data_IF_907911734539
#
_entry.id   IF_907911734539
#
_cell.length_a   1.000
_cell.length_b   1.000
_cell.length_c   1.000
_cell.angle_alpha   90.00
_cell.angle_beta   90.00
_cell.angle_gamma   90.00
#
_symmetry.space_group_name_H-M   'P 1'
#
loop_
_entity.id
_entity.type
_entity.pdbx_description
1 polymer ?
#
# COMPACT_ATOMS: atom_id res chain seq x y z
N UNK A 1 -6.14 11.42 -18.66
CA UNK A 1 -5.56 10.41 -19.02
C UNK A 1 -6.68 8.90 -18.37
N UNK A 2 -6.98 7.71 -19.37
CA UNK A 2 -7.23 6.62 -18.67
C UNK A 2 -6.31 6.00 -17.85
N UNK A 3 -6.20 5.51 -16.69
CA UNK A 3 -4.87 4.80 -15.91
C UNK A 3 -5.72 3.17 -16.05
N UNK A 4 -5.01 2.51 -15.68
CA UNK A 4 -5.40 1.07 -16.32
C UNK A 4 -4.59 0.38 -15.07
N UNK A 5 -5.96 -0.47 -13.92
CA UNK A 5 -5.59 -1.38 -12.75
C UNK A 5 -3.98 -2.28 -13.15
N UNK A 6 -3.35 -2.01 -12.05
CA UNK A 6 -2.21 -3.05 -12.03
C UNK A 6 -2.64 -3.84 -10.56
N UNK A 7 -1.93 -4.98 -10.54
CA UNK A 7 -2.52 -5.74 -9.62
C UNK A 7 -1.07 -6.84 -9.38
N UNK A 8 -0.13 -6.68 -7.87
CA UNK A 8 0.96 -7.32 -7.76
C UNK A 8 1.24 -7.88 -6.40
N UNK A 9 1.37 -8.99 -6.56
CA UNK A 9 1.35 -10.62 -5.56
C UNK A 9 2.78 -10.41 -4.59
N UNK A 10 2.74 -9.74 -3.23
CA UNK A 10 3.49 -10.46 -2.65
C UNK A 10 3.79 -11.32 -1.62
N UNK A 11 4.36 -12.31 -1.69
CA UNK A 11 4.43 -13.63 -0.66
C UNK A 11 5.37 -12.50 0.76
N UNK A 12 4.40 -12.82 1.80
CA UNK A 12 5.54 -12.65 3.13
C UNK A 12 5.39 -13.66 3.90
N UNK A 13 6.00 -14.78 3.74
CA UNK A 13 6.34 -16.27 4.24
C UNK A 13 6.27 -16.19 5.65
N UNK A 14 6.78 -14.93 6.85
CA UNK A 14 7.10 -15.02 8.23
C UNK A 14 6.19 -14.04 8.63
N UNK A 15 5.20 -13.29 8.01
CA UNK A 15 4.01 -12.22 8.47
C UNK A 15 3.62 -12.67 9.22
N UNK A 16 2.86 -12.37 10.56
CA UNK A 16 1.36 -12.42 11.67
C UNK A 16 0.45 -11.53 10.38
N UNK A 17 -0.70 -12.00 10.56
CA UNK A 17 -1.42 -10.64 9.98
C UNK A 17 -2.02 -9.85 11.02
N UNK A 18 -1.56 -9.71 12.15
CA UNK A 18 -1.32 -8.05 13.26
C UNK A 18 -0.41 -7.37 12.24
N UNK A 19 0.82 -8.46 12.28
CA UNK A 19 2.05 -7.39 11.92
C UNK A 19 1.42 -6.52 10.70
N UNK A 20 1.08 -7.38 9.74
CA UNK A 20 1.31 -7.08 8.18
C UNK A 20 0.07 -5.96 8.44
N UNK A 21 -1.22 -6.03 8.95
CA UNK A 21 -2.31 -5.28 9.49
C UNK A 21 -1.83 -4.06 10.10
N UNK A 22 -1.03 -3.85 10.88
CA UNK A 22 -0.44 -2.86 11.45
C UNK A 22 0.71 -1.75 10.65
N UNK A 23 1.26 -2.73 9.54
CA UNK A 23 2.10 -2.16 8.44
C UNK A 23 1.44 -1.34 7.90
N UNK A 24 0.22 -1.72 7.43
CA UNK A 24 -0.33 -0.94 5.88
C UNK A 24 -1.47 -0.20 6.24
N UNK A 25 -2.15 -0.22 7.89
CA UNK A 25 -3.61 0.40 8.34
C UNK A 25 -3.49 1.64 9.44
N UNK A 26 -2.03 1.64 9.89
CA UNK A 26 -1.62 2.84 10.93
C UNK A 26 -0.80 3.66 10.53
N UNK A 27 -0.64 5.06 10.88
CA UNK A 27 0.27 6.02 10.20
C UNK A 27 1.84 5.27 10.66
N UNK A 28 2.17 5.08 11.72
CA UNK A 28 3.47 5.14 12.33
C UNK A 28 4.19 3.29 11.29
N UNK A 29 3.14 2.23 11.39
CA UNK A 29 3.33 1.11 10.07
C UNK A 29 3.54 2.07 8.93
N UNK A 30 2.59 2.62 8.10
CA UNK A 30 3.13 3.20 7.12
C UNK A 30 4.61 3.75 6.59
N UNK A 31 4.86 4.56 8.15
CA UNK A 31 5.88 5.51 8.07
C UNK A 31 7.05 4.86 8.04
N UNK A 32 7.20 3.58 8.32
CA UNK A 32 7.91 2.49 8.64
C UNK A 32 9.03 1.57 6.97
N UNK A 33 8.23 1.75 5.97
CA UNK A 33 8.08 1.02 4.80
C UNK A 33 7.56 2.09 3.82
N UNK A 34 6.30 2.81 3.51
CA UNK A 34 5.87 3.32 2.34
C UNK A 34 6.04 4.31 2.20
N UNK A 35 6.33 5.27 3.50
CA UNK A 35 6.54 6.72 2.68
C UNK A 35 7.70 7.24 4.61
N UNK A 36 8.35 8.27 4.29
CA UNK A 36 9.35 8.66 5.38
C UNK A 36 8.74 9.22 7.01
N UNK A 37 7.39 10.03 6.40
CA UNK A 37 6.88 10.66 7.24
C UNK A 37 4.78 10.23 6.92
N UNK A 38 4.28 9.75 7.90
CA UNK A 38 2.68 9.80 7.67
C UNK A 38 2.13 11.04 9.50
N UNK A 39 1.52 11.83 8.27
CA UNK A 39 0.28 12.48 9.45
C UNK A 39 -0.87 12.08 8.91
N UNK A 40 -1.94 11.94 10.00
CA UNK A 40 -3.32 12.35 9.56
C UNK A 40 -4.10 13.06 10.24
N UNK A 41 -5.46 13.27 9.52
CA UNK A 41 -6.40 14.65 10.35
C UNK A 41 -7.53 13.87 9.88
N UNK A 42 -8.57 13.11 10.59
CA UNK A 42 -9.40 12.10 10.62
C UNK A 42 -9.38 10.71 9.21
N UNK A 43 -9.78 11.43 8.43
CA UNK A 43 -9.29 10.20 7.42
C UNK A 43 -8.22 10.86 6.06
N UNK A 44 -8.14 11.97 6.20
CA UNK A 44 -6.89 12.63 5.48
C UNK A 44 -5.69 12.30 6.32
N UNK A 45 -4.61 11.50 5.14
CA UNK A 45 -3.70 10.81 5.18
C UNK A 45 -2.54 12.07 4.58
N UNK A 46 -1.10 12.28 5.18
CA UNK A 46 -0.25 13.16 4.05
C UNK A 46 0.60 12.13 4.33
N UNK A 47 1.40 12.01 2.99
CA UNK A 47 2.52 11.03 3.21
C UNK A 47 3.89 11.74 2.56
N UNK A 48 5.27 11.78 3.15
CA UNK A 48 6.33 12.78 3.05
C UNK A 48 7.49 11.60 2.90
N UNK A 49 7.61 11.85 1.38
CA UNK A 49 9.56 11.30 1.42
C UNK A 49 10.17 12.77 0.71
N UNK A 50 11.05 12.70 1.53
CA UNK A 50 12.38 13.37 1.81
C UNK A 50 11.74 14.96 1.58
N UNK A 51 11.71 15.97 0.43
CA UNK A 51 10.81 16.96 0.41
C UNK A 51 9.07 17.07 -0.23
N UNK A 52 9.07 16.02 -0.83
CA UNK A 52 7.73 16.28 -1.22
C UNK A 52 6.43 15.25 -0.98
N UNK A 53 5.26 16.10 -0.68
CA UNK A 53 4.11 15.60 0.21
C UNK A 53 2.80 15.35 -0.52
N UNK A 54 2.54 13.79 -0.57
CA UNK A 54 1.25 14.13 -1.44
C UNK A 54 -0.16 13.34 -0.20
N UNK A 55 -1.33 13.89 -0.39
CA UNK A 55 -1.99 13.67 0.68
C UNK A 55 -3.31 12.43 -0.25
N UNK A 56 -3.73 11.82 0.54
CA UNK A 56 -4.69 10.86 0.20
C UNK A 56 -5.66 10.43 1.23
N UNK A 57 -6.93 10.44 0.88
CA UNK A 57 -8.30 9.87 1.42
C UNK A 57 -8.24 8.63 1.61
N UNK A 58 -8.42 8.01 3.28
CA UNK A 58 -8.49 6.77 3.32
C UNK A 58 -10.13 6.51 3.42
N UNK A 59 -10.33 5.75 1.88
CA UNK A 59 -11.69 5.48 1.57
C UNK A 59 -12.89 4.25 2.06
N UNK A 60 -11.61 3.53 2.56
CA UNK A 60 -12.04 1.98 2.58
C UNK A 60 -11.27 0.84 3.44
N UNK A 61 -11.97 -0.02 4.72
CA UNK A 61 -10.84 -0.03 5.84
C UNK A 61 -11.80 -1.53 6.11
N UNK A 62 -11.26 -2.73 6.02
CA UNK A 62 -11.67 -4.04 6.51
C UNK A 62 -10.59 -4.46 7.08
N UNK A 63 -10.57 -4.65 8.68
CA UNK A 63 -9.96 -4.75 9.54
C UNK A 63 -9.26 -6.00 9.04
N UNK A 64 -7.70 -6.33 9.50
CA UNK A 64 -7.00 -7.56 9.21
C UNK A 64 -7.25 -8.31 7.94
N UNK A 65 -8.06 -7.77 6.98
CA UNK A 65 -7.82 -7.87 5.09
C UNK A 65 -7.66 -6.83 4.23
N UNK A 66 -8.23 -5.54 4.37
CA UNK A 66 -7.47 -4.69 3.24
C UNK A 66 -7.79 -3.05 3.86
N UNK A 67 -7.04 -2.66 2.97
CA UNK A 67 -7.20 -0.70 3.73
C UNK A 67 -6.84 -0.34 1.92
N UNK A 68 -8.32 1.04 1.81
CA UNK A 68 -7.78 1.27 0.31
C UNK A 68 -7.92 2.98 0.54
N UNK A 69 -7.04 3.50 -0.06
CA UNK A 69 -6.92 5.23 0.03
C UNK A 69 -6.68 5.10 -1.60
N UNK A 70 -7.32 6.66 -1.63
CA UNK A 70 -7.67 7.78 -2.84
C UNK A 70 -6.54 8.93 -2.84
N UNK A 71 -5.68 9.04 -3.58
CA UNK A 71 -4.92 10.21 -3.83
C UNK A 71 -6.14 11.37 -3.87
N UNK A 72 -5.37 12.72 -3.59
CA UNK A 72 -6.50 14.23 -3.62
C UNK A 72 -6.53 14.33 -5.18
N UNK A 73 -5.61 13.88 -5.61
CA UNK A 73 -5.64 14.61 -7.38
C UNK A 73 -6.92 13.38 -7.91
N UNK A 74 -6.82 12.26 -7.52
CA UNK A 74 -7.33 11.08 -7.81
C UNK A 74 -9.45 11.34 -7.58
N UNK A 75 -9.58 12.19 -6.66
CA UNK A 75 -10.80 12.50 -6.01
C UNK A 75 -12.02 12.05 -7.41
N UNK A 76 -13.16 11.99 -7.26
CA UNK A 76 -14.40 12.15 -8.18
C UNK A 76 -14.19 10.83 -9.78
N UNK A 77 -12.69 9.78 -8.90
CA UNK A 77 -12.93 8.89 -10.41
C UNK A 77 -12.92 7.77 -9.35
N UNK A 78 -12.52 6.39 -9.85
CA UNK A 78 -12.67 5.14 -9.89
C UNK A 78 -11.17 4.98 -9.03
N UNK A 79 -9.92 5.57 -8.92
CA UNK A 79 -8.85 4.92 -8.83
C UNK A 79 -8.23 5.42 -7.28
N UNK A 80 -7.43 4.13 -6.75
CA UNK A 80 -6.66 4.11 -5.41
C UNK A 80 -5.89 3.16 -5.66
N UNK A 81 -5.32 3.48 -4.35
CA UNK A 81 -4.33 2.07 -3.89
C UNK A 81 -4.82 1.39 -2.95
N UNK A 82 -4.59 -0.16 -3.47
CA UNK A 82 -4.91 -0.76 -1.71
C UNK A 82 -4.05 -2.15 -1.55
N UNK A 83 -3.90 -1.91 -0.05
CA UNK A 83 -2.91 -2.87 0.47
C UNK A 83 -3.98 -4.10 0.81
N UNK A 84 -3.96 -5.54 0.26
CA UNK A 84 -4.93 -6.56 0.45
C UNK A 84 -3.67 -7.70 1.19
N UNK A 85 -4.37 -7.93 2.37
CA UNK A 85 -3.97 -9.36 2.94
C UNK A 85 -4.63 -10.37 2.49
N UNK A 86 -3.97 -11.30 1.92
CA UNK A 86 -4.64 -12.74 1.62
C UNK A 86 -3.84 -14.25 2.43
N UNK A 87 -4.23 -15.20 2.90
CA UNK A 87 -3.62 -16.24 2.96
C UNK A 87 -3.38 -17.38 1.64
N UNK A 88 -2.75 -17.54 1.24
CA UNK A 88 -1.98 -18.64 0.22
C UNK A 88 -2.95 -20.02 0.09
N UNK A 89 -3.73 -20.30 -0.21
CA UNK A 89 -4.40 -21.63 -0.33
C UNK A 89 -3.45 -22.93 -0.10
N UNK A 90 -2.30 -23.19 -0.89
CA UNK A 90 -1.62 -24.20 -1.08
C UNK A 90 -0.53 -23.80 0.15
N UNK A 91 0.11 -23.11 0.62
CA UNK A 91 1.14 -22.91 1.69
C UNK A 91 0.53 -22.29 2.96
N UNK A 92 -0.46 -22.08 3.00
CA UNK A 92 -1.13 -21.03 4.06
C UNK A 92 -0.46 -19.89 4.83
N UNK A 93 0.89 -19.41 4.16
CA UNK A 93 1.28 -18.00 4.14
C UNK A 93 1.15 -16.72 3.47
N UNK A 94 0.72 -16.11 4.08
CA UNK A 94 0.34 -14.39 4.13
C UNK A 94 1.27 -14.03 2.52
N UNK A 95 0.20 -13.26 2.45
CA UNK A 95 0.60 -12.39 0.91
C UNK A 95 0.10 -11.30 1.01
N UNK A 96 0.63 -10.37 0.77
CA UNK A 96 -0.07 -8.42 0.49
C UNK A 96 0.00 -8.47 -1.10
N UNK A 97 -1.11 -8.60 -1.29
CA UNK A 97 -1.59 -7.87 -2.68
C UNK A 97 -1.99 -6.37 -2.96
N UNK A 98 -1.12 -6.03 -3.98
CA UNK A 98 -1.37 -4.13 -4.10
C UNK A 98 -1.82 -4.33 -5.48
N UNK A 99 -3.29 -3.87 -5.08
CA UNK A 99 -3.89 -2.51 -6.09
C UNK A 99 -3.39 -1.23 -6.64
N UNK A 100 -2.92 -1.01 -7.70
CA UNK A 100 -2.74 0.35 -8.12
C UNK A 100 -3.06 0.78 -9.56
N UNK A 101 -3.11 1.42 -10.09
CA UNK A 101 -3.14 2.28 -11.42
C UNK A 101 -2.62 3.40 -11.96
N UNK A 102 -1.54 2.47 -13.03
CA UNK A 102 -0.78 3.08 -13.81
C UNK A 102 -0.90 4.44 -15.20
N UNK A 103 -0.58 4.68 -15.71
CA UNK A 103 -0.69 6.03 -16.66
C UNK A 103 -0.33 4.69 -18.12
N UNK A 104 -0.22 5.32 -19.03
CA UNK A 104 0.05 4.76 -20.49
C UNK A 104 1.52 4.73 -20.63
N UNK A 105 2.12 3.21 -20.31
CA UNK A 105 3.67 3.27 -20.38
C UNK A 105 4.57 3.06 -19.11
N UNK A 106 3.53 3.25 -17.52
CA UNK A 106 4.34 3.23 -16.58
C UNK A 106 3.72 2.22 -16.10
N UNK A 107 3.53 1.61 -16.24
CA UNK A 107 3.51 -0.13 -15.64
C UNK A 107 4.50 -0.73 -14.98
N UNK A 108 5.53 -0.60 -15.63
CA UNK A 108 7.36 -1.36 -15.42
C UNK A 108 7.84 -0.55 -13.83
N UNK A 109 7.33 1.05 -14.31
CA UNK A 109 8.16 1.55 -13.62
C UNK A 109 7.15 2.07 -11.92
N UNK A 110 5.90 1.53 -12.19
CA UNK A 110 5.16 1.46 -10.68
C UNK A 110 5.29 0.51 -10.23
N UNK A 111 5.60 -0.82 -10.70
CA UNK A 111 6.01 -2.17 -10.54
C UNK A 111 7.36 -2.46 -9.98
N UNK A 112 8.13 -1.32 -10.81
CA UNK A 112 9.39 -1.47 -10.16
C UNK A 112 9.55 -0.61 -8.49
N UNK A 113 8.37 0.52 -8.60
CA UNK A 113 8.74 1.11 -7.02
C UNK A 113 7.66 0.24 -6.01
N UNK A 114 6.91 -0.51 -6.49
CA UNK A 114 6.15 -1.51 -5.49
C UNK A 114 7.29 -2.12 -5.13
N UNK A 115 8.06 -2.84 -5.85
CA UNK A 115 9.17 -4.11 -5.39
C UNK A 115 10.09 -3.44 -4.40
N UNK A 116 10.45 -2.32 -4.30
CA UNK A 116 11.60 -1.64 -3.61
C UNK A 116 10.69 -1.26 -2.09
N UNK A 117 9.58 -0.94 -2.57
CA UNK A 117 9.09 -0.21 -1.25
C UNK A 117 8.20 -1.83 -0.71
N UNK A 118 8.23 -2.80 -1.30
CA UNK A 118 8.30 -4.19 0.00
C UNK A 118 9.25 -4.64 0.33
N UNK A 119 10.72 -4.43 -0.43
CA UNK A 119 11.61 -4.80 0.03
C UNK A 119 12.04 -3.86 1.51
N UNK A 120 11.57 -2.78 1.76
CA UNK A 120 11.87 -2.12 2.55
C UNK A 120 10.76 -2.61 3.81
N UNK A 121 9.73 -2.97 3.25
CA UNK A 121 8.59 -3.61 4.29
C UNK A 121 9.39 -4.89 4.88
N UNK A 122 9.65 -5.77 4.46
CA UNK A 122 10.28 -6.71 4.28
C UNK A 122 11.37 -6.74 5.56
N UNK A 123 12.70 -6.03 5.03
CA UNK A 123 13.46 -5.28 5.82
C UNK A 123 13.30 -5.42 7.42
N UNK A 124 12.56 -4.05 7.32
CA UNK A 124 11.48 -3.57 8.48
C UNK A 124 11.11 -4.15 9.34
N UNK A 125 10.04 -4.93 8.98
CA UNK A 125 8.98 -5.85 9.79
C UNK A 125 9.78 -6.99 10.01
N UNK A 126 11.10 -7.71 9.66
CA UNK A 126 11.71 -8.94 9.64
C UNK A 126 11.39 -10.14 9.48
N UNK A 127 10.17 -9.49 7.51
CA UNK A 127 9.44 -10.57 6.87
C UNK A 127 10.58 -11.09 5.82
#
# INVERSE_FOLDING_TARGET
>A
MKKTILKIEYQLKTASINVLWNSISTPLGLAEWFADGVTVNDNEYTFCWEKNEQTAFLIHTKPNVSVRFQWEEDVDTDYYFEFKIVALQVTGEMALIITDFAEKGEKDDLTLLWNNQIETLRRKTGI
#
